data_IF_706213109268
#
_entry.id   IF_706213109268
#
_cell.length_a   1.000
_cell.length_b   1.000
_cell.length_c   1.000
_cell.angle_alpha   90.00
_cell.angle_beta   90.00
_cell.angle_gamma   90.00
#
_symmetry.space_group_name_H-M   'P 1'
#
loop_
_entity.id
_entity.type
_entity.pdbx_description
1 polymer ?
#
# COMPACT_ATOMS: atom_id res chain seq x y z
N UNK A 1 -22.34 41.20 58.16
CA UNK A 1 -20.79 41.46 57.04
C UNK A 1 -21.14 39.86 56.91
N UNK A 2 -21.40 38.71 55.97
CA UNK A 2 -22.46 39.19 54.83
C UNK A 2 -21.17 39.62 53.38
N UNK A 3 -20.77 38.66 53.03
CA UNK A 3 -20.16 38.64 51.35
C UNK A 3 -19.22 37.86 51.31
N UNK A 4 -19.17 36.64 50.49
CA UNK A 4 -19.86 36.14 49.39
C UNK A 4 -18.31 35.80 48.89
N UNK A 5 -17.79 34.83 48.98
CA UNK A 5 -16.51 34.41 47.91
C UNK A 5 -17.57 33.00 47.71
N UNK A 6 -18.25 32.91 46.36
CA UNK A 6 -18.72 32.09 45.39
C UNK A 6 -17.54 31.27 45.17
N UNK A 7 -17.42 30.08 45.28
CA UNK A 7 -17.88 29.01 44.34
C UNK A 7 -17.36 29.14 42.92
N UNK A 8 -15.66 29.30 42.33
CA UNK A 8 -15.70 28.95 41.56
C UNK A 8 -14.35 27.69 42.04
N UNK A 9 -15.38 26.50 41.63
CA UNK A 9 -14.80 25.55 41.93
C UNK A 9 -14.62 25.39 40.01
N UNK A 10 -13.66 25.42 39.75
CA UNK A 10 -13.27 25.13 38.03
C UNK A 10 -14.08 24.07 38.11
N UNK A 11 -15.31 23.79 37.34
CA UNK A 11 -15.64 22.66 36.63
C UNK A 11 -14.52 22.40 35.47
N UNK A 12 -13.69 22.60 35.24
CA UNK A 12 -12.64 21.78 34.19
C UNK A 12 -13.51 20.67 33.80
N UNK A 13 -14.28 20.73 32.83
CA UNK A 13 -15.44 19.78 31.88
C UNK A 13 -14.28 19.50 30.91
N UNK A 14 -13.64 18.49 31.34
CA UNK A 14 -13.38 17.46 30.26
C UNK A 14 -14.45 16.49 29.75
N UNK A 15 -14.82 17.93 29.01
CA UNK A 15 -14.85 17.15 27.32
C UNK A 15 -14.02 16.60 26.95
N UNK A 16 -13.68 15.29 27.14
CA UNK A 16 -12.99 14.86 25.88
C UNK A 16 -14.04 14.48 24.89
N UNK A 17 -13.71 15.08 23.84
CA UNK A 17 -13.86 14.64 22.49
C UNK A 17 -13.84 13.43 22.38
N UNK A 18 -14.22 12.50 22.80
CA UNK A 18 -14.62 10.99 22.37
C UNK A 18 -14.38 11.15 20.91
N UNK A 19 -13.24 11.33 19.95
CA UNK A 19 -13.58 11.26 18.52
C UNK A 19 -14.25 9.84 18.46
N UNK A 20 -15.38 9.76 18.35
CA UNK A 20 -15.81 8.77 18.07
C UNK A 20 -15.58 8.33 16.56
N UNK A 21 -14.63 7.45 16.51
CA UNK A 21 -14.06 6.13 15.36
C UNK A 21 -14.98 6.35 14.86
N UNK A 22 -16.00 6.62 13.33
CA UNK A 22 -16.39 6.45 12.66
C UNK A 22 -16.15 5.10 11.78
N UNK A 23 -16.50 3.90 11.78
CA UNK A 23 -16.27 3.02 10.84
C UNK A 23 -16.54 3.04 9.51
N UNK A 24 -14.86 3.11 9.16
CA UNK A 24 -14.84 3.37 7.96
C UNK A 24 -14.60 2.32 7.13
N UNK A 25 -15.88 2.58 6.05
CA UNK A 25 -15.58 1.24 5.08
C UNK A 25 -15.24 2.06 3.98
N UNK A 26 -14.02 1.76 3.07
CA UNK A 26 -13.17 2.20 2.04
C UNK A 26 -12.54 1.38 1.03
N UNK A 27 -12.39 1.67 -0.30
CA UNK A 27 -12.05 0.99 -1.09
C UNK A 27 -10.74 1.73 -1.49
N UNK A 28 -9.83 1.08 -1.55
CA UNK A 28 -8.63 1.79 -2.26
C UNK A 28 -7.92 1.38 -3.66
N UNK A 29 -7.98 2.08 -3.96
CA UNK A 29 -7.74 1.70 -5.69
C UNK A 29 -6.15 2.36 -5.75
N UNK A 30 -5.12 1.23 -6.65
CA UNK A 30 -3.95 1.89 -6.61
C UNK A 30 -3.51 1.65 -8.01
N UNK A 31 -3.16 2.48 -8.74
CA UNK A 31 -2.57 2.83 -10.59
C UNK A 31 -1.15 2.36 -10.57
N UNK A 32 -0.54 1.40 -11.03
CA UNK A 32 0.35 1.33 -10.89
C UNK A 32 1.20 1.57 -12.09
N UNK A 33 2.01 2.83 -12.72
CA UNK A 33 1.98 3.37 -13.88
C UNK A 33 3.43 3.29 -14.97
N UNK A 34 4.04 2.81 -14.37
CA UNK A 34 5.28 2.44 -15.02
C UNK A 34 6.60 2.20 -14.29
N UNK A 35 7.43 0.88 -14.35
CA UNK A 35 8.42 0.81 -14.20
C UNK A 35 9.72 1.72 -15.25
N UNK A 36 10.79 1.95 -14.00
CA UNK A 36 12.39 2.49 -15.04
C UNK A 36 13.01 1.63 -14.40
N UNK A 37 13.81 0.91 -15.14
CA UNK A 37 14.41 0.62 -14.86
C UNK A 37 16.00 0.06 -16.17
N UNK A 38 16.45 1.41 -16.48
CA UNK A 38 16.91 1.66 -17.56
C UNK A 38 18.05 0.84 -17.78
N UNK A 39 18.77 0.51 -16.89
CA UNK A 39 20.22 -0.57 -16.82
C UNK A 39 19.75 -1.81 -16.67
N UNK A 40 18.16 -2.18 -17.16
CA UNK A 40 17.69 -3.61 -16.85
C UNK A 40 18.21 -4.45 -15.76
N UNK A 41 18.67 -4.27 -14.84
CA UNK A 41 18.81 -5.04 -13.41
C UNK A 41 17.77 -5.83 -13.16
N UNK A 42 18.40 -6.99 -12.05
CA UNK A 42 17.62 -7.90 -10.91
C UNK A 42 17.96 -7.05 -9.70
N UNK A 43 17.70 -7.76 -8.95
CA UNK A 43 17.85 -6.89 -7.21
C UNK A 43 19.24 -7.36 -6.87
N UNK A 44 19.27 -8.58 -7.39
CA UNK A 44 20.98 -8.59 -7.32
C UNK A 44 22.10 -7.56 -7.73
N UNK A 45 21.60 -6.49 -8.71
CA UNK A 45 22.25 -5.62 -9.66
C UNK A 45 23.08 -6.39 -10.80
N UNK A 46 22.34 -7.13 -10.89
CA UNK A 46 23.01 -8.09 -12.04
C UNK A 46 22.07 -7.98 -13.49
N UNK A 47 22.59 -8.19 -14.89
CA UNK A 47 21.42 -7.17 -16.25
C UNK A 47 20.49 -8.77 -16.26
N UNK A 48 19.35 -8.84 -16.72
CA UNK A 48 18.37 -9.55 -16.32
C UNK A 48 18.86 -10.11 -17.46
N UNK A 49 19.57 -10.06 -18.57
CA UNK A 49 20.17 -10.84 -19.64
C UNK A 49 21.20 -12.52 -18.94
N UNK A 50 21.90 -11.90 -17.44
CA UNK A 50 23.05 -12.50 -17.30
C UNK A 50 24.13 -11.97 -17.62
N UNK A 51 24.99 -12.21 -17.18
CA UNK A 51 26.53 -11.73 -17.89
C UNK A 51 26.98 -11.26 -18.52
N UNK A 52 26.72 -12.64 -19.95
CA UNK A 52 26.95 -12.23 -21.31
C UNK A 52 25.69 -11.97 -22.33
N UNK A 53 24.77 -11.74 -22.05
CA UNK A 53 23.50 -11.49 -22.95
C UNK A 53 23.30 -10.03 -22.90
N UNK A 54 22.92 -9.36 -23.35
CA UNK A 54 21.97 -7.98 -23.88
C UNK A 54 21.08 -8.38 -24.13
N UNK A 55 19.96 -8.92 -22.76
CA UNK A 55 18.54 -8.99 -23.74
C UNK A 55 18.19 -8.04 -22.55
N UNK A 56 16.90 -7.17 -22.39
CA UNK A 56 16.15 -6.75 -22.01
C UNK A 56 15.50 -7.56 -20.97
N UNK A 57 14.43 -6.68 -20.24
CA UNK A 57 13.92 -7.70 -18.77
C UNK A 57 12.22 -8.20 -19.38
N UNK A 58 12.02 -9.57 -19.23
CA UNK A 58 10.84 -9.96 -19.11
C UNK A 58 9.91 -9.83 -18.19
N UNK A 59 9.50 -8.41 -17.86
CA UNK A 59 8.61 -8.34 -16.61
C UNK A 59 7.95 -8.95 -15.94
N UNK A 60 7.54 -9.23 -14.66
CA UNK A 60 6.44 -9.59 -14.58
C UNK A 60 6.21 -8.68 -13.45
N UNK A 61 4.79 -8.09 -13.54
CA UNK A 61 4.74 -6.89 -12.72
C UNK A 61 3.46 -7.58 -11.59
N UNK A 62 3.45 -7.84 -10.27
CA UNK A 62 2.30 -8.29 -9.37
C UNK A 62 2.18 -7.27 -8.15
N UNK A 63 0.88 -7.02 -7.76
CA UNK A 63 0.81 -5.89 -6.73
C UNK A 63 -0.49 -6.97 -5.53
N UNK A 64 -0.38 -6.08 -4.38
CA UNK A 64 -1.57 -6.25 -3.36
C UNK A 64 -1.64 -5.01 -2.64
N UNK A 65 -2.79 -4.95 -2.30
CA UNK A 65 -3.08 -3.72 -1.16
C UNK A 65 -2.89 -4.50 0.23
N UNK A 66 -2.27 -3.60 1.05
CA UNK A 66 -1.95 -4.65 2.86
C UNK A 66 -2.81 -3.25 3.54
N UNK A 67 -4.11 -3.65 4.24
CA UNK A 67 -4.77 -2.83 4.55
C UNK A 67 -4.63 -3.20 5.98
N UNK A 68 -3.90 -4.28 6.42
CA UNK A 68 -3.92 -5.07 7.77
C UNK A 68 -3.60 -3.88 8.91
N UNK A 69 -4.02 -3.14 9.91
CA UNK A 69 -3.77 -2.57 10.73
C UNK A 69 -2.71 -2.86 11.87
N UNK A 70 -2.44 -4.33 12.31
CA UNK A 70 -1.60 -4.81 12.80
C UNK A 70 -0.20 -4.38 12.65
N UNK A 71 -0.15 -3.91 11.05
CA UNK A 71 1.55 -3.91 10.15
C UNK A 71 1.36 -2.49 10.10
N UNK A 72 0.14 -1.16 9.96
CA UNK A 72 0.14 -0.44 10.10
C UNK A 72 1.18 0.90 11.10
N UNK A 73 0.91 0.73 12.32
CA UNK A 73 1.69 1.11 13.57
C UNK A 73 3.12 0.63 13.24
N UNK A 74 3.37 -0.72 12.92
CA UNK A 74 4.92 -1.37 12.56
C UNK A 74 5.33 -0.59 10.91
N UNK A 75 5.43 0.21 10.97
CA UNK A 75 5.37 0.77 9.42
C UNK A 75 6.41 -0.03 8.78
N UNK A 76 6.05 -0.76 7.78
CA UNK A 76 6.64 -1.64 6.65
C UNK A 76 7.51 -2.94 7.07
N UNK A 77 6.83 -3.64 7.90
CA UNK A 77 7.81 -4.59 8.36
C UNK A 77 8.03 -5.19 6.77
N UNK A 78 9.72 -5.22 7.18
CA UNK A 78 10.58 -5.60 6.16
C UNK A 78 9.92 -7.01 5.25
N UNK A 79 10.05 -7.06 4.21
CA UNK A 79 9.75 -8.23 3.45
C UNK A 79 10.69 -9.18 4.13
N UNK A 80 9.74 -10.35 4.99
CA UNK A 80 10.40 -11.03 6.13
C UNK A 80 10.41 -11.61 7.07
N UNK A 81 9.20 -10.87 7.67
CA UNK A 81 8.37 -11.05 8.74
C UNK A 81 7.21 -12.38 8.66
N UNK A 82 7.01 -12.27 7.65
CA UNK A 82 6.29 -13.74 7.04
C UNK A 82 6.73 -14.11 5.77
N UNK A 83 7.18 -14.96 5.74
CA UNK A 83 7.56 -15.58 4.69
C UNK A 83 6.57 -15.05 3.52
N UNK A 84 7.95 -14.69 2.74
CA UNK A 84 7.36 -14.36 1.31
C UNK A 84 6.62 -14.44 0.82
N UNK A 85 5.62 -15.43 0.63
CA UNK A 85 5.02 -17.09 0.02
C UNK A 85 3.23 -16.68 0.77
N UNK A 86 3.62 -15.41 2.02
CA UNK A 86 2.01 -15.45 2.98
C UNK A 86 1.17 -14.80 2.04
N UNK A 87 1.56 -13.54 0.84
CA UNK A 87 0.61 -12.85 0.38
C UNK A 87 0.54 -13.45 -1.17
N UNK A 88 -0.87 -12.74 -1.12
CA UNK A 88 -1.73 -13.53 -2.49
C UNK A 88 -1.28 -12.22 -3.48
N UNK A 89 -0.50 -12.02 -3.93
CA UNK A 89 -0.09 -11.25 -5.41
C UNK A 89 -0.99 -11.27 -6.28
N UNK A 90 -1.53 -10.04 -6.86
CA UNK A 90 -2.56 -10.08 -8.37
C UNK A 90 -1.63 -10.46 -9.41
N UNK A 91 -1.06 -10.86 -10.25
CA UNK A 91 -0.46 -10.47 -11.46
C UNK A 91 -0.99 -9.34 -12.41
N UNK A 92 -0.06 -8.07 -12.38
CA UNK A 92 -1.10 -7.40 -13.19
C UNK A 92 -0.61 -6.79 -14.71
N UNK A 93 0.40 -7.22 -14.91
CA UNK A 93 1.09 -6.60 -15.81
C UNK A 93 2.29 -7.91 -16.41
N UNK A 94 2.43 -8.25 -17.57
CA UNK A 94 3.69 -9.03 -18.49
C UNK A 94 4.03 -8.15 -19.46
N UNK A 95 5.36 -8.03 -19.90
CA UNK A 95 5.95 -7.25 -20.85
C UNK A 95 7.03 -8.39 -20.96
N UNK A 96 7.28 -8.09 -22.34
CA UNK A 96 8.72 -9.09 -22.80
C UNK A 96 9.12 -8.00 -23.24
N UNK A 97 11.10 -7.93 -23.03
CA UNK A 97 12.13 -7.01 -23.66
C UNK A 97 11.96 -6.05 -23.88
N UNK A 98 11.09 -5.75 -22.10
CA UNK A 98 11.30 -4.30 -21.71
C UNK A 98 11.90 -3.65 -20.54
N UNK A 99 12.77 -2.68 -20.27
CA UNK A 99 13.23 -2.54 -19.30
C UNK A 99 12.99 -1.37 -18.58
N UNK A 100 12.07 -0.90 -19.20
CA UNK A 100 10.66 0.38 -18.66
C UNK A 100 9.65 0.59 -18.62
N UNK A 101 8.65 -0.86 -18.77
CA UNK A 101 7.18 -0.88 -19.00
C UNK A 101 6.42 -0.23 -18.54
N UNK A 102 5.69 -0.13 -19.65
CA UNK A 102 4.40 0.89 -19.13
C UNK A 102 3.21 0.05 -18.53
N UNK A 103 2.63 0.25 -17.28
CA UNK A 103 1.93 -0.72 -16.74
C UNK A 103 0.37 -0.33 -16.66
N UNK A 104 0.02 0.71 -16.12
CA UNK A 104 -1.22 1.04 -15.96
C UNK A 104 -2.42 0.47 -15.33
N UNK A 105 -1.64 -0.67 -14.80
CA UNK A 105 -3.10 -1.26 -14.28
C UNK A 105 -3.38 -1.50 -13.10
N UNK A 106 -4.65 -1.51 -12.73
CA UNK A 106 -4.91 -1.12 -10.93
C UNK A 106 -5.67 -2.12 -10.42
N UNK A 107 -4.96 -2.08 -9.14
CA UNK A 107 -5.11 -3.29 -7.93
C UNK A 107 -5.83 -2.39 -6.73
N UNK A 108 -6.75 -3.34 -6.35
CA UNK A 108 -7.52 -2.26 -5.09
C UNK A 108 -7.97 -3.43 -4.19
N UNK A 109 -8.13 -2.79 -2.83
CA UNK A 109 -8.12 -3.84 -1.66
C UNK A 109 -9.35 -2.57 -0.82
N UNK A 110 -10.03 -3.63 0.00
CA UNK A 110 -11.20 -2.89 0.90
C UNK A 110 -10.76 -2.58 2.39
N UNK A 111 -11.09 -1.78 2.95
CA UNK A 111 -10.83 -1.66 4.57
C UNK A 111 -12.90 -1.80 4.88
N UNK A 112 -12.45 -2.58 6.23
CA UNK A 112 -14.25 -2.99 6.35
C UNK A 112 -14.30 -2.55 7.86
N UNK A 113 -14.61 -1.41 8.66
CA UNK A 113 -14.86 -1.41 9.96
C UNK A 113 -13.78 -0.99 10.53
N UNK A 114 -12.18 -0.11 10.13
CA UNK A 114 -11.32 -0.21 10.81
C UNK A 114 -10.73 0.80 10.24
N UNK A 115 -10.05 1.84 11.33
CA UNK A 115 -9.76 2.89 11.18
C UNK A 115 -8.15 2.99 11.03
N UNK A 116 -7.79 3.62 9.58
CA UNK A 116 -6.34 3.44 9.30
C UNK A 116 -6.05 4.71 8.41
N UNK A 117 -4.89 4.85 8.95
CA UNK A 117 -4.05 6.19 8.23
C UNK A 117 -3.54 6.00 6.90
N UNK A 118 -2.85 5.34 6.85
CA UNK A 118 -2.46 4.98 5.54
C UNK A 118 -2.93 3.67 5.11
N UNK A 119 -2.83 3.34 3.75
CA UNK A 119 -2.65 1.78 3.16
C UNK A 119 -1.22 1.73 2.22
N UNK A 120 -0.74 0.49 2.53
CA UNK A 120 0.47 0.22 1.60
C UNK A 120 -0.02 -0.81 0.64
N UNK A 121 0.78 -0.57 -0.80
CA UNK A 121 0.41 -1.18 -1.67
C UNK A 121 1.85 -1.83 -1.84
N UNK A 122 2.20 -3.11 -2.19
CA UNK A 122 3.08 -3.71 -2.09
C UNK A 122 3.46 -4.08 -3.48
N UNK A 123 4.15 -3.72 -4.69
CA UNK A 123 4.63 -4.37 -5.98
C UNK A 123 5.55 -5.36 -5.99
N UNK A 124 5.63 -6.41 -6.31
CA UNK A 124 6.64 -7.28 -7.13
C UNK A 124 7.39 -7.34 -8.06
N UNK A 125 8.35 -6.89 -8.53
CA UNK A 125 8.39 -7.26 -10.13
C UNK A 125 9.60 -8.17 -10.04
N UNK A 126 9.41 -9.32 -11.26
CA UNK A 126 10.82 -10.15 -11.60
C UNK A 126 10.66 -10.18 -13.16
N UNK A 127 12.00 -11.18 -13.38
CA UNK A 127 12.14 -11.53 -14.89
C UNK A 127 12.04 -12.73 -15.13
N UNK A 128 10.88 -13.09 -15.91
CA UNK A 128 10.72 -14.53 -16.59
C UNK A 128 12.13 -15.02 -18.16
N UNK A 129 12.84 -15.91 -16.99
CA UNK A 129 13.91 -15.68 -17.93
C UNK A 129 13.79 -17.54 -18.48
N UNK A 130 14.31 -17.98 -19.31
CA UNK A 130 14.90 -19.35 -19.74
C UNK A 130 15.50 -19.86 -18.57
N UNK A 131 16.15 -19.27 -17.52
CA UNK A 131 17.03 -20.03 -16.16
C UNK A 131 15.93 -19.92 -14.99
N UNK A 132 14.66 -19.53 -15.22
CA UNK A 132 14.04 -19.29 -14.23
C UNK A 132 13.03 -18.21 -13.92
N UNK A 133 12.58 -17.94 -12.90
CA UNK A 133 12.60 -16.09 -12.28
C UNK A 133 13.48 -15.54 -11.26
N UNK A 134 13.35 -14.31 -12.27
CA UNK A 134 14.70 -13.59 -11.12
C UNK A 134 14.08 -12.29 -10.66
N UNK A 135 14.32 -12.06 -9.19
CA UNK A 135 13.90 -11.04 -8.96
C UNK A 135 13.87 -9.70 -9.21
N UNK A 136 13.40 -8.62 -9.69
CA UNK A 136 13.82 -7.32 -10.07
C UNK A 136 13.69 -6.46 -9.11
N UNK A 137 12.48 -6.04 -8.69
CA UNK A 137 12.53 -5.62 -6.76
C UNK A 137 11.27 -5.82 -6.24
N UNK A 138 11.69 -5.38 -5.12
CA UNK A 138 10.20 -5.18 -4.56
C UNK A 138 9.90 -3.72 -3.74
N UNK A 139 8.98 -3.31 -4.29
CA UNK A 139 8.29 -1.78 -3.79
C UNK A 139 7.21 -1.85 -2.85
N UNK A 140 7.89 -0.52 -1.82
CA UNK A 140 6.61 -0.47 -1.23
C UNK A 140 5.84 1.16 -1.52
N UNK A 141 4.52 1.22 -2.00
CA UNK A 141 4.14 2.41 -2.08
C UNK A 141 3.10 2.66 -1.09
N UNK A 142 3.50 3.69 -0.25
CA UNK A 142 2.27 4.03 0.61
C UNK A 142 1.33 5.40 0.28
N UNK A 143 0.13 4.73 0.94
CA UNK A 143 -1.04 5.82 0.02
C UNK A 143 -1.76 6.75 1.96
N UNK A 144 -1.78 7.96 1.48
CA UNK A 144 -2.33 8.77 2.96
C UNK A 144 -3.54 8.71 2.79
N UNK A 145 -4.17 8.14 3.50
CA UNK A 145 -5.80 8.10 3.56
C UNK A 145 -6.50 8.94 4.05
N UNK A 146 -5.66 10.35 4.88
CA UNK A 146 -6.66 11.25 5.55
C UNK A 146 -6.80 12.81 4.91
N UNK A 147 -6.80 12.82 3.44
CA UNK A 147 -6.87 13.87 2.73
C UNK A 147 -8.08 13.16 1.67
N UNK A 148 -8.56 12.38 1.51
CA UNK A 148 -8.88 11.55 0.35
C UNK A 148 -10.54 10.92 0.67
N UNK A 149 -11.11 11.43 1.93
CA UNK A 149 -12.20 10.47 2.43
C UNK A 149 -13.72 10.89 1.38
N UNK A 150 -13.65 12.33 0.77
CA UNK A 150 -14.88 12.72 0.44
C UNK A 150 -14.70 12.58 -1.04
N UNK A 151 -13.92 12.47 -1.70
CA UNK A 151 -13.73 12.42 -3.06
C UNK A 151 -12.50 11.52 -3.86
N UNK A 152 -13.29 10.62 -4.79
CA UNK A 152 -12.74 9.72 -5.77
C UNK A 152 -11.74 9.98 -6.70
N UNK A 153 -10.69 10.95 -6.32
CA UNK A 153 -9.86 11.68 -7.09
C UNK A 153 -8.71 10.89 -7.28
N UNK A 154 -8.05 10.64 -8.07
CA UNK A 154 -6.37 10.12 -7.87
C UNK A 154 -5.90 11.15 -7.53
N UNK A 155 -4.90 10.79 -6.59
CA UNK A 155 -3.59 11.47 -5.54
C UNK A 155 -2.75 11.87 -7.07
N UNK A 156 -2.04 12.98 -6.78
CA UNK A 156 -1.20 12.72 -7.88
C UNK A 156 0.32 11.80 -7.89
N UNK A 157 0.69 12.25 -9.31
CA UNK A 157 2.22 10.67 -8.73
C UNK A 157 2.94 10.96 -8.54
N UNK A 158 2.73 9.68 -7.54
CA UNK A 158 4.04 9.20 -6.66
C UNK A 158 5.23 8.19 -6.74
N UNK A 159 6.08 8.34 -6.45
CA UNK A 159 7.24 7.32 -6.34
C UNK A 159 7.00 6.29 -5.06
N UNK A 160 7.20 4.96 -5.54
CA UNK A 160 7.32 3.71 -4.65
C UNK A 160 8.75 3.89 -4.33
N UNK A 161 8.60 3.17 -2.93
CA UNK A 161 9.94 3.17 -2.04
C UNK A 161 10.72 1.60 -2.72
N UNK A 162 11.90 1.49 -3.34
CA UNK A 162 12.48 0.21 -3.79
C UNK A 162 12.85 -0.30 -2.59
N UNK A 163 13.10 -1.62 -2.32
CA UNK A 163 13.77 -2.59 -1.47
C UNK A 163 15.44 -2.70 -1.91
N UNK A 164 15.53 -2.99 -2.86
CA UNK A 164 16.69 -3.59 -3.94
C UNK A 164 17.23 -2.28 -4.68
N UNK A 165 18.54 -1.68 -5.02
CA UNK A 165 18.72 -1.09 -5.72
C UNK A 165 18.64 0.54 -5.80
N UNK A 166 18.35 0.86 -4.74
CA UNK A 166 17.23 2.05 -4.57
C UNK A 166 17.49 3.35 -5.57
N UNK A 167 18.53 3.30 -5.97
CA UNK A 167 18.99 4.80 -6.97
C UNK A 167 18.98 4.51 -8.57
N UNK A 168 18.64 2.85 -8.76
CA UNK A 168 18.75 2.70 -10.08
C UNK A 168 17.80 2.43 -11.22
N UNK A 169 16.46 2.03 -10.02
CA UNK A 169 14.78 1.87 -10.88
C UNK A 169 14.14 2.69 -9.92
N UNK A 170 13.37 2.83 -10.22
CA UNK A 170 11.89 3.96 -10.04
C UNK A 170 10.45 3.10 -10.55
N UNK A 171 9.49 2.82 -9.46
CA UNK A 171 8.56 2.56 -9.61
C UNK A 171 7.50 3.94 -9.35
N UNK A 172 6.21 4.08 -10.37
CA UNK A 172 5.26 5.14 -10.49
C UNK A 172 4.12 4.84 -10.11
N UNK A 173 3.22 5.18 -9.66
CA UNK A 173 1.67 5.02 -8.83
C UNK A 173 1.02 6.09 -8.14
N UNK A 174 -0.18 6.17 -8.40
CA UNK A 174 -1.29 6.83 -7.83
C UNK A 174 -2.58 6.43 -7.42
N UNK A 175 -3.04 6.29 -6.46
CA UNK A 175 -4.01 6.14 -5.50
C UNK A 175 -5.44 6.63 -5.75
N UNK A 176 -6.42 6.26 -5.53
CA UNK A 176 -7.66 7.30 -4.55
C UNK A 176 -8.17 5.90 -3.63
N UNK A 177 -9.21 6.98 -2.87
CA UNK A 177 -9.85 6.14 -1.90
C UNK A 177 -11.37 6.41 -2.20
N UNK A 178 -12.48 5.70 -2.01
CA UNK A 178 -13.81 5.63 -2.41
C UNK A 178 -14.12 5.34 -1.28
N UNK A 179 -15.04 5.94 -0.91
CA UNK A 179 -15.92 5.85 0.31
C UNK A 179 -17.33 4.56 0.14
N UNK A 180 -17.13 3.59 1.10
CA UNK A 180 -18.42 2.50 0.26
C UNK A 180 -19.27 2.22 1.43
N UNK A 181 -20.60 1.67 1.52
CA UNK A 181 -21.40 1.09 2.18
C UNK A 181 -20.88 -0.13 2.68
N UNK A 182 -21.25 -0.81 3.97
CA UNK A 182 -21.13 -1.67 4.62
C UNK A 182 -21.56 -2.83 3.79
N UNK A 183 -22.27 -3.12 3.42
CA UNK A 183 -22.55 -4.27 2.36
C UNK A 183 -21.81 -4.18 1.35
N UNK A 184 -21.26 -3.34 1.20
CA UNK A 184 -20.14 -3.84 -0.64
C UNK A 184 -19.06 -3.69 0.37
N UNK A 185 -18.52 -3.62 1.05
CA UNK A 185 -17.22 -4.56 1.58
C UNK A 185 -16.70 -5.81 1.71
N UNK A 186 -15.95 -6.03 0.76
CA UNK A 186 -15.49 -7.21 0.12
C UNK A 186 -15.54 -8.39 0.98
N UNK A 187 -14.84 -8.24 2.27
CA UNK A 187 -13.90 -8.22 3.57
C UNK A 187 -15.12 -8.68 4.23
N UNK A 188 -16.61 -8.73 4.21
CA UNK A 188 -17.37 -8.89 5.77
C UNK A 188 -17.14 -10.52 6.22
N UNK A 189 -16.18 -10.25 6.55
CA UNK A 189 -15.97 -11.39 8.07
C UNK A 189 -17.41 -10.85 8.80
N UNK A 190 -18.21 -11.51 8.79
CA UNK A 190 -19.26 -11.11 10.11
C UNK A 190 -18.68 -10.45 11.77
N UNK A 191 -19.41 -9.78 11.80
CA UNK A 191 -18.51 -8.69 12.81
C UNK A 191 -19.10 -9.84 14.22
N UNK A 192 -18.91 -10.79 14.63
CA UNK A 192 -19.41 -11.94 15.51
C UNK A 192 -18.08 -12.26 15.99
N UNK A 193 -16.64 -11.78 16.60
CA UNK A 193 -15.83 -12.13 17.04
C UNK A 193 -15.97 -10.57 18.21
N UNK A 194 -16.26 -10.69 19.34
CA UNK A 194 -16.25 -10.38 20.43
C UNK A 194 -15.01 -10.06 20.67
N UNK A 195 -14.64 -8.45 20.58
CA UNK A 195 -13.66 -7.62 21.18
C UNK A 195 -14.25 -7.74 22.83
N UNK A 196 -13.83 -8.26 23.47
CA UNK A 196 -14.54 -8.36 25.24
C UNK A 196 -13.25 -7.43 25.30
N UNK A 197 -13.89 -6.62 25.56
CA UNK A 197 -13.35 -5.28 26.25
C UNK A 197 -14.41 -5.53 27.82
#
# INVERSE_FOLDING_TARGET
>A
MLALYCLFALVLQLTGNAYAYEDYFMRVEAQIIRLENPQGLTASGRPCGGQFASRQCNTVVQAQIDTDVSNAVRGAQQYGGKSGSDYNYKVLSTSSDDNDPHIGEVVSGDICGQAIEKAVVRVRITDQGSSGEHRINDFICESSLRSHYVLSVWSPVQLCQPEFQTTKMRLYFRYRVTRLERNQCRNNVPFNKEYGY
#
